data_IF_663627568350
#
_entry.id   IF_663627568350
#
_cell.length_a   1.000
_cell.length_b   1.000
_cell.length_c   1.000
_cell.angle_alpha   90.00
_cell.angle_beta   90.00
_cell.angle_gamma   90.00
#
_symmetry.space_group_name_H-M   'P 1'
#
loop_
_entity.id
_entity.type
_entity.pdbx_description
1 polymer ?
#
# COMPACT_ATOMS: atom_id res chain seq x y z
N UNK A 1 16.53 -5.81 -14.84
CA UNK A 1 15.27 -6.57 -14.38
C UNK A 1 14.88 -8.15 -15.11
N UNK A 2 14.77 -9.01 -14.98
CA UNK A 2 15.27 -10.54 -15.70
C UNK A 2 13.60 -10.32 -15.78
N UNK A 3 12.73 -10.32 -17.11
CA UNK A 3 11.12 -10.91 -16.78
C UNK A 3 11.22 -12.64 -16.56
N UNK A 4 9.93 -12.58 -15.50
CA UNK A 4 10.04 -13.95 -14.82
C UNK A 4 8.28 -13.77 -15.04
N UNK A 5 7.89 -14.69 -16.20
CA UNK A 5 6.35 -15.02 -16.66
C UNK A 5 5.96 -15.55 -14.80
N UNK A 6 6.52 -16.55 -13.67
CA UNK A 6 5.77 -17.25 -13.05
C UNK A 6 6.05 -16.18 -11.46
N UNK A 7 6.71 -15.21 -11.84
CA UNK A 7 6.82 -13.81 -10.47
C UNK A 7 5.85 -13.27 -10.39
N UNK A 8 4.70 -13.59 -9.72
CA UNK A 8 3.18 -12.92 -9.68
C UNK A 8 4.00 -11.56 -8.86
N UNK A 9 4.90 -11.75 -8.12
CA UNK A 9 5.25 -10.36 -7.37
C UNK A 9 5.23 -9.33 -7.83
N UNK A 10 5.54 -9.19 -9.39
CA UNK A 10 5.87 -8.88 -10.34
C UNK A 10 4.64 -7.92 -11.42
N UNK A 11 3.72 -8.43 -11.32
CA UNK A 11 2.26 -8.07 -11.51
C UNK A 11 1.40 -7.11 -10.72
N UNK A 12 2.00 -6.04 -10.66
CA UNK A 12 1.71 -5.04 -9.78
C UNK A 12 2.02 -3.55 -10.95
N UNK A 13 1.01 -2.63 -10.30
CA UNK A 13 1.73 -1.39 -10.52
C UNK A 13 2.42 -0.01 -10.07
N UNK A 14 3.76 -0.69 -9.12
CA UNK A 14 4.64 -0.75 -8.75
C UNK A 14 4.19 -0.23 -7.14
N UNK A 15 4.73 0.26 -6.78
CA UNK A 15 4.02 1.25 -5.29
C UNK A 15 2.60 2.07 -5.52
N UNK A 16 1.54 1.28 -4.60
CA UNK A 16 0.22 1.93 -4.52
C UNK A 16 -0.28 2.79 -4.49
N UNK A 17 0.52 3.12 -2.88
CA UNK A 17 0.54 3.89 -1.84
C UNK A 17 1.50 5.11 -2.56
N UNK A 18 1.26 6.59 -2.21
CA UNK A 18 2.83 7.86 -2.10
C UNK A 18 3.02 7.47 -0.80
N UNK A 19 3.99 7.77 -0.47
CA UNK A 19 4.37 8.09 1.22
C UNK A 19 3.37 9.28 1.16
N UNK A 20 3.10 9.26 2.91
CA UNK A 20 2.39 10.12 3.31
C UNK A 20 3.65 11.68 3.49
N UNK A 21 2.92 13.08 3.64
CA UNK A 21 3.21 13.77 4.15
C UNK A 21 2.52 14.54 5.05
N UNK A 22 3.04 14.71 6.33
CA UNK A 22 2.42 15.30 7.53
C UNK A 22 2.74 15.81 8.21
N UNK A 23 2.67 16.69 9.01
CA UNK A 23 2.64 17.54 10.19
C UNK A 23 4.04 16.75 11.15
N UNK A 24 4.81 17.47 11.28
CA UNK A 24 5.95 16.46 12.61
C UNK A 24 5.14 16.24 13.62
N UNK A 25 4.02 16.56 14.18
CA UNK A 25 3.45 15.63 15.52
C UNK A 25 2.49 14.59 15.29
N UNK A 26 1.89 14.43 13.77
CA UNK A 26 1.22 13.23 13.67
C UNK A 26 1.89 11.98 12.40
N UNK A 27 3.20 12.20 12.86
CA UNK A 27 4.27 10.93 12.19
C UNK A 27 3.97 9.96 14.15
N UNK A 28 3.97 8.91 13.27
CA UNK A 28 3.83 7.81 14.14
C UNK A 28 5.19 7.89 14.58
N UNK A 29 5.03 7.59 16.47
CA UNK A 29 6.25 7.39 16.77
C UNK A 29 7.14 5.60 15.92
N UNK A 30 8.57 6.32 15.97
CA UNK A 30 9.46 5.00 15.41
C UNK A 30 8.97 4.92 13.83
N UNK A 31 8.37 5.53 13.46
CA UNK A 31 8.06 5.49 11.89
C UNK A 31 8.91 6.30 10.94
N UNK A 32 9.91 5.95 10.28
CA UNK A 32 10.75 6.85 9.40
C UNK A 32 10.49 8.15 8.71
N UNK A 33 10.86 8.85 9.12
CA UNK A 33 10.62 10.14 9.00
C UNK A 33 11.76 11.01 8.43
N UNK A 34 11.49 11.77 7.10
CA UNK A 34 12.52 12.74 6.08
C UNK A 34 11.69 14.40 6.13
N UNK A 35 12.28 15.20 6.95
CA UNK A 35 11.85 16.49 7.13
C UNK A 35 11.84 17.26 6.05
N UNK A 36 10.68 18.15 5.12
CA UNK A 36 10.88 18.91 4.37
C UNK A 36 10.79 20.24 4.71
N UNK A 37 11.28 21.03 3.81
CA UNK A 37 11.39 22.19 3.98
C UNK A 37 10.28 23.59 4.58
N UNK A 38 9.34 22.85 3.98
CA UNK A 38 7.66 23.77 4.73
C UNK A 38 7.43 23.48 6.02
N UNK A 39 8.62 22.18 7.03
CA UNK A 39 8.46 21.86 8.45
C UNK A 39 7.41 20.74 8.44
N UNK A 40 6.86 20.19 7.04
CA UNK A 40 5.76 18.62 6.99
C UNK A 40 7.31 17.97 7.35
N UNK A 41 6.68 16.42 7.33
CA UNK A 41 7.29 15.41 7.29
C UNK A 41 6.72 14.15 6.22
N UNK A 42 7.84 13.68 5.34
CA UNK A 42 7.54 12.56 4.39
C UNK A 42 7.86 11.71 5.59
N UNK A 43 6.81 10.47 6.13
CA UNK A 43 6.79 9.31 6.23
C UNK A 43 6.72 8.52 5.42
N UNK A 44 6.79 6.68 5.64
CA UNK A 44 7.26 5.78 5.00
C UNK A 44 5.84 4.64 4.99
N UNK A 45 4.61 4.96 3.99
CA UNK A 45 3.80 4.15 3.40
C UNK A 45 3.99 2.53 4.15
N UNK A 46 5.01 2.33 3.60
CA UNK A 46 5.19 0.95 3.79
C UNK A 46 5.41 0.55 4.73
N UNK A 47 6.21 1.17 6.01
CA UNK A 47 6.06 0.98 7.38
C UNK A 47 5.00 0.92 7.86
N UNK A 48 4.18 2.08 7.70
CA UNK A 48 3.17 1.87 8.43
C UNK A 48 1.78 1.18 7.62
N UNK A 49 1.84 0.62 6.62
CA UNK A 49 1.10 -0.52 6.39
C UNK A 49 1.74 -1.95 7.21
N UNK A 50 3.08 -2.30 7.27
CA UNK A 50 3.55 -3.43 8.49
C UNK A 50 2.82 -3.03 9.71
N UNK A 51 3.42 -1.86 9.89
CA UNK A 51 2.87 -1.79 11.17
C UNK A 51 1.21 -1.35 11.75
N UNK A 52 0.27 -1.21 10.79
CA UNK A 52 -1.17 -1.53 10.73
C UNK A 52 -1.21 -2.97 10.78
N UNK A 53 -0.55 -4.27 10.89
CA UNK A 53 -0.44 -5.66 10.88
C UNK A 53 -0.53 -6.36 9.75
N UNK A 54 -0.24 -5.15 8.78
CA UNK A 54 -0.76 -5.61 6.80
C UNK A 54 1.03 -6.53 6.53
N UNK A 55 1.25 -7.77 6.98
CA UNK A 55 2.69 -7.89 6.65
C UNK A 55 2.84 -8.40 4.93
N UNK A 56 3.95 -8.56 4.53
CA UNK A 56 4.09 -8.81 3.05
C UNK A 56 3.02 -10.53 2.75
N UNK A 57 2.73 -10.10 1.76
CA UNK A 57 1.56 -11.74 0.87
C UNK A 57 0.11 -11.53 1.71
N UNK A 58 -0.11 -9.96 2.53
CA UNK A 58 -1.43 -10.26 3.24
C UNK A 58 -2.99 -9.28 2.34
N UNK A 59 -3.82 -10.12 2.52
CA UNK A 59 -4.48 -9.85 1.77
C UNK A 59 -5.74 -10.94 1.17
N UNK A 60 -5.72 -12.45 1.58
CA UNK A 60 -6.00 -13.42 0.49
C UNK A 60 -7.31 -13.75 0.63
N UNK A 61 -7.47 -13.24 2.23
CA UNK A 61 -9.22 -13.40 3.23
C UNK A 61 -9.80 -12.05 2.47
N UNK A 62 -9.06 -11.42 2.15
CA UNK A 62 -10.44 -9.91 1.33
C UNK A 62 -10.70 -10.08 0.19
N UNK A 63 -9.61 -10.64 -0.46
CA UNK A 63 -9.79 -10.66 -2.31
C UNK A 63 -10.01 -12.56 -2.95
N UNK A 64 -10.43 -13.25 -1.95
CA UNK A 64 -10.29 -14.99 -1.88
C UNK A 64 -9.39 -15.52 -2.54
N UNK A 65 -8.01 -14.63 -2.12
CA UNK A 65 -6.34 -14.69 -2.96
C UNK A 65 -6.10 -14.74 -4.04
N UNK A 66 -7.17 -14.02 -4.43
CA UNK A 66 -6.80 -13.37 -6.38
C UNK A 66 -5.90 -12.37 -6.50
N UNK A 67 -5.96 -11.36 -5.46
CA UNK A 67 -4.61 -10.33 -4.92
C UNK A 67 -4.45 -10.11 -3.75
N UNK A 68 -2.88 -9.67 -3.53
CA UNK A 68 -2.58 -10.03 -1.98
C UNK A 68 -1.27 -8.53 -2.33
N UNK A 69 -0.83 -7.96 -1.18
CA UNK A 69 0.21 -7.68 -1.09
C UNK A 69 1.45 -8.30 -1.56
N UNK A 70 2.83 -7.62 -2.40
CA UNK A 70 3.70 -8.46 -2.41
C UNK A 70 3.80 -8.94 -1.48
N UNK A 71 4.51 -10.21 -1.92
CA UNK A 71 5.28 -11.05 -0.89
C UNK A 71 7.09 -10.50 -0.50
N UNK A 72 7.30 -9.39 -1.65
CA UNK A 72 8.67 -8.96 -1.55
C UNK A 72 8.31 -7.48 -0.96
N UNK A 73 7.14 -6.67 -1.00
CA UNK A 73 7.38 -5.53 -0.80
C UNK A 73 5.60 -4.75 -0.42
N UNK A 74 5.10 -4.77 0.48
CA UNK A 74 4.01 -4.27 1.29
C UNK A 74 3.60 -3.14 0.50
N UNK A 75 3.89 -2.22 -0.23
CA UNK A 75 3.23 -1.33 -1.80
C UNK A 75 3.04 -1.67 -2.64
N UNK A 76 3.38 -2.79 -2.82
CA UNK A 76 2.72 -3.56 -4.02
C UNK A 76 1.65 -4.24 -3.68
N UNK A 77 0.27 -4.17 -4.49
CA UNK A 77 -0.34 -4.69 -4.12
C UNK A 77 -0.49 -5.38 -6.06
N UNK A 78 -0.67 -6.70 -5.57
CA UNK A 78 -0.35 -7.85 -6.84
C UNK A 78 -1.43 -8.69 -7.41
N UNK A 79 -1.56 -8.87 -8.57
CA UNK A 79 -2.51 -9.67 -9.16
C UNK A 79 -1.70 -11.42 -9.04
N UNK A 80 -2.50 -12.23 -8.25
CA UNK A 80 -1.89 -13.33 -8.12
C UNK A 80 -2.05 -14.59 -9.48
N UNK A 81 -2.94 -14.07 -10.74
CA UNK A 81 -3.62 -14.52 -11.54
C UNK A 81 -4.30 -14.14 -12.75
N UNK A 82 -5.84 -14.20 -11.58
CA UNK A 82 -7.09 -14.01 -11.97
C UNK A 82 -7.97 -12.62 -11.21
N UNK A 83 -6.81 -12.05 -10.73
CA UNK A 83 -7.54 -10.15 -10.01
C UNK A 83 -8.14 -9.83 -10.92
N UNK A 84 -9.36 -9.11 -10.55
CA UNK A 84 -10.06 -8.51 -11.09
C UNK A 84 -10.09 -6.39 -10.69
N UNK A 85 -10.35 -5.71 -11.61
CA UNK A 85 -9.96 -3.71 -10.68
C UNK A 85 -11.00 -4.81 -9.40
N UNK A 86 -12.22 -4.74 -8.80
CA UNK A 86 -12.65 -4.86 -8.03
C UNK A 86 -12.14 -5.71 -6.60
N UNK A 87 -10.99 -7.14 -7.10
CA UNK A 87 -10.32 -7.29 -5.97
C UNK A 87 -8.74 -6.11 -5.34
N UNK A 88 -8.39 -5.55 -6.36
CA UNK A 88 -7.59 -4.46 -6.11
C UNK A 88 -8.10 -3.18 -5.38
N UNK A 89 -9.40 -2.88 -6.10
CA UNK A 89 -9.89 -1.84 -5.05
C UNK A 89 -10.09 -2.22 -3.97
N UNK A 90 -11.14 -3.68 -3.35
CA UNK A 90 -11.11 -3.98 -2.32
C UNK A 90 -9.79 -3.85 -1.21
N UNK A 91 -8.56 -4.79 -1.58
CA UNK A 91 -7.69 -4.90 -1.29
C UNK A 91 -6.81 -3.65 -0.50
N UNK A 92 -6.98 -2.06 -1.93
CA UNK A 92 -6.09 -0.98 -1.21
C UNK A 92 -7.32 -0.26 -0.02
N UNK A 93 -8.63 -0.68 -0.51
CA UNK A 93 -9.74 -0.11 1.08
C UNK A 93 -9.45 -0.41 2.49
N UNK A 94 -9.27 -1.89 2.19
CA UNK A 94 -8.63 -2.58 3.43
C UNK A 94 -7.16 -1.94 4.18
N UNK A 95 -6.30 -1.93 2.96
CA UNK A 95 -5.41 -1.15 3.60
C UNK A 95 -5.40 0.50 4.07
N UNK A 96 -6.28 1.03 3.02
CA UNK A 96 -6.27 2.47 3.61
C UNK A 96 -6.98 2.63 5.02
N UNK A 97 -8.10 1.58 5.60
CA UNK A 97 -8.98 1.89 6.47
C UNK A 97 -8.03 1.42 7.72
N UNK A 98 -7.34 0.06 7.78
CA UNK A 98 -6.06 0.11 9.13
C UNK A 98 -5.31 0.73 9.00
N UNK A 99 -4.71 1.39 8.21
CA UNK A 99 -3.91 2.60 8.35
C UNK A 99 -4.60 3.69 9.22
N UNK A 100 -5.32 4.64 8.23
CA UNK A 100 -6.22 5.09 9.11
C UNK A 100 -6.91 4.58 10.63
N UNK A 101 -7.54 3.43 10.74
CA UNK A 101 -7.21 3.45 11.93
C UNK A 101 -6.64 2.94 12.86
N UNK A 102 -5.10 2.59 13.15
CA UNK A 102 -4.15 2.61 13.44
C UNK A 102 -3.90 3.72 13.88
N UNK A 103 -3.44 4.76 13.12
CA UNK A 103 -2.72 6.06 12.87
C UNK A 103 -3.47 7.17 12.34
N UNK A 104 -4.43 7.18 12.34
CA UNK A 104 -5.15 8.49 11.59
C UNK A 104 -5.08 8.84 10.59
N UNK A 105 -4.01 8.20 9.38
CA UNK A 105 -3.28 8.58 8.47
C UNK A 105 -4.39 7.95 6.92
N UNK A 106 -4.73 8.65 6.07
CA UNK A 106 -5.27 8.55 5.19
C UNK A 106 -3.95 8.27 3.76
N UNK A 107 -4.11 7.18 3.03
CA UNK A 107 -2.83 6.78 2.28
C UNK A 107 -3.94 6.89 1.11
N UNK A 108 -2.58 7.73 0.16
CA UNK A 108 -3.59 8.09 -0.97
C UNK A 108 -2.47 7.35 -2.30
N UNK A 109 -3.74 7.09 -3.00
CA UNK A 109 -2.92 5.81 -4.12
C UNK A 109 -2.17 6.34 -5.00
N UNK A 110 -1.47 6.16 -5.75
CA UNK A 110 -0.22 6.82 -6.75
C UNK A 110 -0.39 6.25 -8.53
N UNK A 111 -1.22 5.07 -8.39
CA UNK A 111 -1.66 4.78 -10.11
C UNK A 111 -3.02 5.32 -9.99
N UNK A 112 -2.72 5.82 -11.63
CA UNK A 112 -3.99 6.43 -12.33
C UNK A 112 -5.16 5.44 -12.21
N UNK A 113 -6.13 5.62 -11.85
CA UNK A 113 -7.12 4.94 -11.92
C UNK A 113 -8.07 5.52 -13.13
N UNK A 114 -8.08 4.12 -13.99
CA UNK A 114 -9.15 4.41 -15.25
C UNK A 114 -10.37 3.73 -15.10
N UNK A 115 -11.76 4.83 -15.26
CA UNK A 115 -12.60 4.05 -15.17
C UNK A 115 -13.39 3.79 -13.71
N UNK A 116 -12.66 3.56 -12.36
CA UNK A 116 -12.90 3.37 -11.33
C UNK A 116 -12.57 4.30 -10.30
N UNK A 117 -12.44 4.23 -9.14
CA UNK A 117 -12.30 5.54 -8.26
C UNK A 117 -12.14 4.08 -6.78
N UNK A 118 -11.08 4.86 -6.00
CA UNK A 118 -10.62 4.45 -4.57
C UNK A 118 -11.74 4.62 -3.14
#
# INVERSE_FOLDING_TARGET
MVLDAADHDTWSAGSFFTNPVLDAADVPEGAPAWPQPDGTVKTSAAWLIEHAGLPKGWGAEVTGGRATLSTKHTLALTNRGDATTADLLALARAVQERVDQRFGVRLVNEPVLVGCTL
#
